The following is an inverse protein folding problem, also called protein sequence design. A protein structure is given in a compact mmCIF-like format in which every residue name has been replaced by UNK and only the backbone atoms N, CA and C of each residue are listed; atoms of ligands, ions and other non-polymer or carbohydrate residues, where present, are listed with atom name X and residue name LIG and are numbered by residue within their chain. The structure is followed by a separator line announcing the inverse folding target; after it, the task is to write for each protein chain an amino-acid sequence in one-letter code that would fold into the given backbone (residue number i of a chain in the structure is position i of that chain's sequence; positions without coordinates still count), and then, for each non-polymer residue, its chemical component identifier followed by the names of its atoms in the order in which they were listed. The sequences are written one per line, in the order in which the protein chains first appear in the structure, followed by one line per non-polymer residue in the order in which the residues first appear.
data_IF_953979408100
#
_entry.id   IF_953979408100
#
_cell.length_a   1.000
_cell.length_b   1.000
_cell.length_c   1.000
_cell.angle_alpha   90.00
_cell.angle_beta   90.00
_cell.angle_gamma   90.00
#
_symmetry.space_group_name_H-M   'P 1'
#
loop_
_entity.id
_entity.type
_entity.pdbx_description
1 polymer ?
#
# COMPACT_ATOMS: atom_id res chain seq x y z
N UNK A 1 51.70 -8.98 28.08
CA UNK A 1 51.01 -7.84 27.69
C UNK A 1 50.47 -7.22 28.63
N UNK A 2 50.97 -5.76 28.56
CA UNK A 2 50.54 -4.68 29.26
C UNK A 2 49.00 -4.24 29.52
N UNK A 3 48.36 -3.66 30.58
CA UNK A 3 47.13 -3.35 30.85
C UNK A 3 46.88 -2.27 29.84
N UNK A 4 47.70 -1.70 29.61
CA UNK A 4 47.52 -0.69 28.09
C UNK A 4 47.20 -1.27 27.06
N UNK A 5 47.75 -2.27 26.64
CA UNK A 5 47.55 -2.79 25.51
C UNK A 5 46.01 -3.60 25.69
N UNK A 6 45.39 -3.60 26.64
CA UNK A 6 43.91 -4.13 26.85
C UNK A 6 42.84 -3.17 26.76
N UNK A 7 43.17 -1.87 27.09
CA UNK A 7 42.63 -0.85 27.14
C UNK A 7 42.29 -0.18 25.94
N UNK A 8 43.66 -0.08 24.85
CA UNK A 8 43.31 -0.22 23.47
C UNK A 8 42.45 -1.08 22.46
N UNK A 9 42.85 -2.61 23.09
CA UNK A 9 41.71 -3.33 22.36
C UNK A 9 40.62 -3.09 22.79
N UNK A 10 40.04 -2.79 24.03
CA UNK A 10 38.36 -2.13 23.97
C UNK A 10 37.91 -1.29 23.60
N UNK A 11 38.86 -0.01 23.29
CA UNK A 11 38.56 1.51 22.79
C UNK A 11 38.33 0.84 20.75
N UNK A 12 39.06 0.22 20.19
CA UNK A 12 39.30 -0.14 19.23
C UNK A 12 37.62 -0.92 19.05
N UNK A 13 37.61 -1.98 19.58
CA UNK A 13 36.22 -3.25 19.44
C UNK A 13 34.88 -1.67 20.08
N UNK A 14 34.35 -0.74 20.44
CA UNK A 14 33.62 -0.02 21.13
C UNK A 14 33.65 1.00 19.80
N UNK A 15 34.67 1.23 18.87
CA UNK A 15 34.13 2.12 17.75
C UNK A 15 33.91 1.11 16.01
N UNK A 16 33.49 -0.25 16.31
CA UNK A 16 33.09 -1.15 15.31
C UNK A 16 31.96 -1.45 15.26
N UNK A 17 30.78 -0.55 16.23
CA UNK A 17 29.48 -1.07 15.97
C UNK A 17 29.07 0.36 15.35
N UNK A 18 28.82 0.34 14.61
CA UNK A 18 28.51 1.41 13.26
C UNK A 18 26.68 0.71 13.24
N UNK A 19 25.73 1.11 13.99
CA UNK A 19 24.56 1.00 13.69
C UNK A 19 24.35 1.55 12.12
N UNK A 20 23.95 0.54 11.24
CA UNK A 20 23.47 1.16 10.09
C UNK A 20 22.38 2.02 10.55
N UNK A 21 22.57 3.26 10.27
CA UNK A 21 21.52 3.98 10.14
C UNK A 21 20.65 4.20 8.33
N UNK A 22 19.42 3.34 8.36
CA UNK A 22 18.74 3.05 7.40
C UNK A 22 17.96 4.33 7.48
N UNK A 23 18.06 5.59 6.33
CA UNK A 23 17.05 6.41 6.10
C UNK A 23 16.73 6.33 4.51
N UNK A 24 15.38 6.38 4.94
CA UNK A 24 14.17 6.09 3.41
C UNK A 24 13.20 7.93 3.55
N UNK A 25 13.38 7.64 2.30
CA UNK A 25 12.66 9.37 1.78
C UNK A 25 11.03 9.19 2.16
N UNK A 26 10.80 10.37 2.44
CA UNK A 26 9.26 10.66 2.43
C UNK A 26 8.69 9.85 1.34
N UNK A 27 8.89 10.22 0.19
CA UNK A 27 8.53 9.33 -1.23
C UNK A 27 8.69 7.82 -1.27
N UNK A 28 9.78 7.47 -1.22
CA UNK A 28 10.37 6.11 -0.76
C UNK A 28 8.89 5.52 -0.14
N UNK A 29 8.77 5.63 1.37
CA UNK A 29 7.42 5.25 1.89
C UNK A 29 6.36 5.30 1.57
N UNK A 30 5.65 7.08 0.82
CA UNK A 30 4.49 6.88 0.29
C UNK A 30 4.09 6.11 -0.90
N UNK A 31 5.13 5.77 -1.72
CA UNK A 31 5.27 4.63 -2.76
C UNK A 31 4.94 3.31 -1.89
N UNK A 32 5.18 2.56 -1.67
CA UNK A 32 5.14 1.64 -0.83
C UNK A 32 3.62 1.67 -0.09
N UNK A 33 3.50 2.03 0.61
CA UNK A 33 2.33 2.55 1.51
C UNK A 33 0.78 2.80 0.42
N UNK A 34 1.19 3.77 -0.51
CA UNK A 34 0.24 3.37 -1.82
C UNK A 34 -0.32 2.44 -2.13
N UNK A 35 0.77 1.31 -2.88
CA UNK A 35 0.30 0.12 -3.62
C UNK A 35 0.30 -0.63 -2.08
N UNK A 36 0.44 -0.45 -1.50
CA UNK A 36 -0.60 -1.54 0.16
C UNK A 36 -1.64 -1.39 0.15
N UNK A 37 -2.18 0.28 0.11
CA UNK A 37 -3.26 0.50 0.38
C UNK A 37 -4.19 0.17 -1.16
N UNK A 38 -3.64 0.64 -2.10
CA UNK A 38 -4.56 -0.59 -3.17
C UNK A 38 -5.04 -1.68 -3.62
N UNK A 39 -3.66 -2.77 -3.09
CA UNK A 39 -3.94 -3.96 -2.85
C UNK A 39 -4.59 -4.69 -1.64
N UNK A 40 -4.65 -3.88 -0.26
CA UNK A 40 -5.67 -4.30 0.81
C UNK A 40 -7.19 -3.57 0.35
N UNK A 41 -7.24 -2.49 -0.63
CA UNK A 41 -8.95 -2.29 -1.06
C UNK A 41 -9.27 -3.65 -2.26
N UNK A 42 -8.05 -3.86 -2.93
CA UNK A 42 -8.45 -4.77 -4.00
C UNK A 42 -9.15 -6.19 -3.14
N UNK A 43 -8.24 -6.49 -2.43
CA UNK A 43 -8.53 -7.98 -1.31
C UNK A 43 -9.84 -8.04 -0.58
N UNK A 44 -10.47 -6.58 0.00
CA UNK A 44 -11.55 -6.10 0.66
C UNK A 44 -12.54 -5.85 -0.19
N UNK A 45 -12.36 -5.50 -1.03
CA UNK A 45 -13.63 -5.27 -2.43
C UNK A 45 -13.93 -6.83 -2.87
N UNK A 46 -12.75 -7.71 -3.19
CA UNK A 46 -13.24 -9.11 -3.86
C UNK A 46 -13.85 -9.82 -2.94
N UNK A 47 -13.67 -9.90 -1.47
CA UNK A 47 -14.57 -10.14 -0.19
C UNK A 47 -16.02 -9.86 -0.14
N UNK A 48 -16.87 -9.05 -1.01
CA UNK A 48 -17.90 -8.36 -0.80
C UNK A 48 -19.06 -8.71 -1.71
N UNK A 49 -19.85 -9.16 -1.55
CA UNK A 49 -20.79 -9.46 -2.48
C UNK A 49 -21.13 -8.37 -3.48
N UNK A 50 -20.79 -8.82 -4.65
CA UNK A 50 -20.62 -8.34 -5.78
C UNK A 50 -22.44 -7.65 -6.22
N UNK A 51 -23.28 -8.45 -5.95
CA UNK A 51 -24.66 -7.77 -5.76
C UNK A 51 -25.31 -7.26 -5.14
N UNK A 52 -24.45 -7.02 -3.57
CA UNK A 52 -24.92 -6.46 -2.69
C UNK A 52 -24.95 -4.56 -3.56
N UNK A 53 -26.14 -4.04 -2.87
CA UNK A 53 -26.76 -2.73 -3.22
C UNK A 53 -27.09 -1.87 -2.00
N UNK A 54 -26.40 -0.43 -2.75
CA UNK A 54 -26.46 0.61 -1.35
C UNK A 54 -27.33 1.57 -1.90
N UNK A 55 -27.78 2.45 -1.09
CA UNK A 55 -29.03 3.48 -1.35
C UNK A 55 -27.86 4.77 -1.78
N UNK A 56 -27.99 5.32 -2.87
CA UNK A 56 -26.89 6.96 -3.08
C UNK A 56 -27.35 8.43 -2.60
N UNK A 57 -28.83 7.89 -3.24
CA UNK A 57 -29.19 9.61 -2.79
C UNK A 57 -31.05 9.17 -3.00
N UNK A 58 -31.56 10.01 -2.23
CA UNK A 58 -31.64 11.16 -1.24
C UNK A 58 -33.03 11.52 -1.17
N UNK A 59 -33.03 13.08 -0.15
CA UNK A 59 -34.48 13.35 0.12
C UNK A 59 -35.49 14.01 -1.25
N UNK A 60 -35.20 13.51 -2.38
CA UNK A 60 -35.72 13.96 -3.36
C UNK A 60 -37.09 13.30 -3.17
N UNK A 61 -38.05 13.89 -3.37
CA UNK A 61 -39.62 13.29 -3.34
C UNK A 61 -39.90 13.53 -4.52
N UNK A 62 -40.95 12.46 -5.12
CA UNK A 62 -41.70 12.75 -5.97
C UNK A 62 -42.71 13.15 -5.66
N UNK A 63 -43.54 13.75 -7.21
CA UNK A 63 -44.38 15.09 -6.80
C UNK A 63 -45.64 14.26 -5.93
N UNK A 64 -45.48 13.15 -5.93
CA UNK A 64 -46.45 12.63 -4.73
C UNK A 64 -45.94 12.74 -3.42
N UNK A 65 -44.94 12.45 -3.46
CA UNK A 65 -44.54 12.41 -1.51
C UNK A 65 -43.56 11.12 -1.62
N UNK A 66 -43.55 10.47 -2.20
CA UNK A 66 -42.45 9.35 -2.11
C UNK A 66 -41.00 10.17 -2.09
N UNK A 67 -39.93 8.92 -1.56
CA UNK A 67 -38.82 8.86 -2.21
C UNK A 67 -38.02 8.49 -2.85
N UNK A 68 -37.37 9.47 -3.78
CA UNK A 68 -36.65 8.35 -5.17
C UNK A 68 -35.33 8.07 -4.36
N UNK A 69 -35.28 6.91 -3.93
CA UNK A 69 -33.87 6.49 -4.05
C UNK A 69 -33.60 5.96 -4.92
N UNK A 70 -32.01 6.26 -5.42
CA UNK A 70 -30.69 5.71 -6.47
C UNK A 70 -29.96 4.81 -5.78
N UNK A 71 -30.25 3.60 -6.15
CA UNK A 71 -29.42 2.15 -5.97
C UNK A 71 -28.24 2.19 -6.70
N UNK A 72 -26.83 1.54 -6.15
CA UNK A 72 -25.92 1.39 -7.15
C UNK A 72 -25.35 0.15 -6.00
N UNK A 73 -24.08 -0.49 -6.61
CA UNK A 73 -23.82 -1.71 -6.15
C UNK A 73 -22.76 -1.14 -4.96
N UNK A 74 -22.76 -1.42 -4.08
CA UNK A 74 -21.76 -0.81 -2.81
C UNK A 74 -20.63 -0.79 -2.70
N UNK A 75 -20.12 -2.14 -3.47
CA UNK A 75 -18.77 -1.57 -4.26
C UNK A 75 -18.40 -0.65 -4.88
N UNK A 76 -18.91 0.17 -5.39
CA UNK A 76 -18.66 1.18 -6.62
C UNK A 76 -19.78 2.35 -5.95
N UNK A 77 -20.18 2.26 -4.57
CA UNK A 77 -20.18 3.95 -3.82
C UNK A 77 -19.58 4.44 -2.92
N UNK A 78 -19.53 5.32 -3.25
CA UNK A 78 -18.26 6.52 -2.44
C UNK A 78 -18.58 6.21 -0.96
N UNK A 79 -19.52 6.38 -0.21
CA UNK A 79 -19.78 6.40 0.95
C UNK A 79 -18.83 4.79 1.23
N UNK A 80 -18.82 3.81 1.08
CA UNK A 80 -18.63 2.60 1.21
C UNK A 80 -17.23 2.30 0.62
N UNK A 81 -16.28 3.08 -0.22
CA UNK A 81 -15.17 3.25 -0.53
C UNK A 81 -14.53 4.12 0.50
N UNK A 82 -14.82 5.27 0.51
CA UNK A 82 -14.15 6.30 1.45
C UNK A 82 -14.31 5.35 3.00
N UNK A 83 -15.34 4.86 3.24
CA UNK A 83 -15.35 4.46 4.74
C UNK A 83 -14.00 3.02 4.68
N UNK A 84 -13.66 2.51 3.36
CA UNK A 84 -12.59 1.03 3.33
C UNK A 84 -11.66 1.74 3.44
N UNK A 85 -11.41 2.94 2.88
CA UNK A 85 -10.21 3.65 2.77
C UNK A 85 -9.50 4.23 3.68
N UNK A 86 -9.91 4.91 5.13
CA UNK A 86 -10.11 4.90 6.39
C UNK A 86 -9.59 3.93 6.96
N UNK A 87 -10.61 2.65 7.02
CA UNK A 87 -10.38 1.44 7.75
C UNK A 87 -9.24 0.84 7.25
N UNK A 88 -8.73 0.74 6.42
CA UNK A 88 -7.22 0.64 5.69
C UNK A 88 -6.38 0.88 6.56
N UNK A 89 -6.05 2.54 6.31
CA UNK A 89 -5.41 3.17 7.06
C UNK A 89 -5.32 3.05 8.79
N UNK A 90 -5.92 2.53 9.00
CA UNK A 90 -6.31 1.97 10.47
C UNK A 90 -5.23 0.70 10.88
N UNK A 91 -5.29 -0.39 9.55
CA UNK A 91 -4.72 -1.69 9.67
C UNK A 91 -3.03 -1.11 9.32
N UNK A 92 -2.60 -0.29 8.88
CA UNK A 92 -1.22 -0.15 8.43
C UNK A 92 -0.40 -0.39 9.83
N UNK A 93 -1.03 -0.63 10.85
CA UNK A 93 -0.30 -0.84 12.18
C UNK A 93 0.01 -2.64 11.78
N UNK A 94 -0.36 -2.92 10.78
CA UNK A 94 -0.54 -4.47 10.56
C UNK A 94 1.07 -4.32 10.01
N UNK A 95 2.02 -3.69 9.59
CA UNK A 95 2.91 -3.63 8.50
C UNK A 95 3.99 -3.10 9.54
N UNK A 96 5.33 -3.39 8.85
CA UNK A 96 6.60 -2.92 9.30
C UNK A 96 7.43 -2.61 8.52
N UNK A 97 7.91 -1.18 8.60
CA UNK A 97 9.16 -1.12 7.73
C UNK A 97 10.78 -1.71 7.57
N UNK A 98 10.77 -2.13 6.83
CA UNK A 98 11.73 -3.55 6.42
C UNK A 98 12.86 -3.09 5.16
N UNK A 99 14.04 -3.85 5.08
CA UNK A 99 15.20 -3.99 4.17
C UNK A 99 15.48 -4.99 3.60
N UNK A 100 15.19 -5.40 2.22
CA UNK A 100 15.44 -6.94 2.30
C UNK A 100 16.92 -6.89 2.64
N UNK A 101 17.57 -8.08 3.23
CA UNK A 101 18.93 -8.32 3.78
C UNK A 101 19.77 -8.86 2.50
N UNK A 102 19.00 -8.68 0.95
CA UNK A 102 20.04 -9.00 -0.46
C UNK A 102 20.57 -8.05 -0.84
N UNK A 103 19.60 -7.24 -0.58
CA UNK A 103 19.96 -5.73 -1.36
C UNK A 103 19.86 -4.84 -0.98
N UNK A 104 19.12 -4.35 0.42
CA UNK A 104 19.19 -3.41 1.22
C UNK A 104 17.97 -2.36 0.72
N UNK A 105 17.12 -3.13 0.15
CA UNK A 105 16.01 -2.02 -0.62
C UNK A 105 14.75 -2.43 0.48
N UNK A 106 14.34 -1.27 0.56
CA UNK A 106 13.05 -0.25 1.20
C UNK A 106 12.13 -1.39 0.77
N UNK A 107 11.15 -1.67 1.88
CA UNK A 107 10.01 -2.80 1.38
C UNK A 107 8.96 -2.38 3.15
N UNK A 108 7.69 -2.60 2.65
CA UNK A 108 6.54 -2.71 3.58
C UNK A 108 6.13 -4.00 4.07
N UNK A 109 6.51 -4.80 5.34
CA UNK A 109 6.31 -6.44 5.25
C UNK A 109 4.64 -6.26 6.24
N UNK A 110 3.69 -6.97 5.68
CA UNK A 110 2.83 -7.07 6.60
C UNK A 110 3.02 -8.16 7.08
N UNK A 111 3.24 -8.03 8.85
CA UNK A 111 3.50 -9.08 9.86
C UNK A 111 2.90 -10.43 9.82
N UNK A 112 1.37 -10.57 9.49
CA UNK A 112 0.74 -11.39 9.40
C UNK A 112 0.05 -12.07 8.24
N UNK A 113 0.52 -12.88 7.34
CA UNK A 113 -0.65 -13.67 6.41
C UNK A 113 -1.09 -14.81 6.77
N UNK A 114 -2.35 -15.07 6.54
CA UNK A 114 -3.28 -15.89 6.67
C UNK A 114 -3.38 -16.53 8.10
N UNK A 115 -2.76 -15.58 8.73
CA UNK A 115 -2.72 -16.43 10.49
C UNK A 115 -1.63 -16.56 10.76
N UNK A 116 -0.43 -16.72 10.45
CA UNK A 116 1.03 -16.56 10.71
C UNK A 116 1.48 -15.52 10.42
N UNK A 117 2.47 -15.84 10.86
CA UNK A 117 4.19 -15.30 10.71
C UNK A 117 4.13 -15.07 9.45
N UNK A 118 4.38 -13.91 8.50
CA UNK A 118 4.93 -13.82 6.87
C UNK A 118 5.85 -14.80 6.88
N UNK A 119 6.21 -15.62 6.08
CA UNK A 119 7.51 -16.27 5.90
C UNK A 119 8.53 -15.53 5.53
N UNK A 120 8.70 -14.53 4.74
CA UNK A 120 9.26 -13.54 3.91
C UNK A 120 10.05 -12.47 5.23
N UNK A 121 9.63 -12.55 6.83
CA UNK A 121 9.99 -11.71 7.71
C UNK A 121 11.72 -12.37 8.44
N UNK A 122 11.59 -13.55 7.78
CA UNK A 122 13.43 -14.13 7.97
C UNK A 122 14.25 -13.53 6.36
N UNK A 123 13.65 -13.03 5.75
CA UNK A 123 14.77 -12.42 4.33
C UNK A 123 14.56 -11.06 4.64
N UNK A 124 13.87 -10.22 5.52
CA UNK A 124 14.22 -8.94 5.77
C UNK A 124 15.14 -8.42 7.28
N UNK A 125 15.73 -7.13 7.48
CA UNK A 125 15.71 -6.74 8.42
C UNK A 125 15.10 -5.30 8.83
N UNK A 126 13.71 -5.30 10.23
CA UNK A 126 13.07 -4.59 10.87
C UNK A 126 13.91 -3.38 11.08
N UNK A 127 13.60 -2.41 10.10
CA UNK A 127 13.74 -0.88 10.48
C UNK A 127 12.94 -0.10 11.90
N UNK A 128 13.99 0.07 12.69
CA UNK A 128 13.57 0.65 13.98
C UNK A 128 12.79 2.00 13.76
N UNK A 129 11.86 2.47 13.74
CA UNK A 129 12.01 3.98 13.70
C UNK A 129 12.02 4.43 14.80
N UNK A 130 13.68 5.66 14.52
CA UNK A 130 14.48 5.94 14.69
C UNK A 130 14.16 7.53 14.02
N UNK A 131 13.70 7.62 12.52
CA UNK A 131 14.32 8.85 11.70
C UNK A 131 12.68 9.34 10.67
N UNK A 132 12.05 8.44 11.15
CA UNK A 132 10.53 8.85 10.72
C UNK A 132 9.33 9.38 11.95
N UNK A 133 9.04 10.68 12.06
CA UNK A 133 8.61 10.86 12.81
C UNK A 133 6.75 10.46 12.97
N UNK A 134 6.24 9.59 11.72
CA UNK A 134 4.85 9.60 11.45
C UNK A 134 4.65 7.80 11.19
N UNK A 135 3.97 7.50 11.59
CA UNK A 135 3.28 6.14 11.10
C UNK A 135 2.90 5.79 10.09
N UNK A 136 3.04 4.36 9.68
CA UNK A 136 2.57 4.14 8.58
C UNK A 136 1.34 4.19 7.80
N UNK A 137 0.28 4.30 8.90
CA UNK A 137 -0.93 4.93 9.02
C UNK A 137 -1.16 6.25 8.69
N UNK A 138 -0.44 7.20 9.24
CA UNK A 138 -0.02 8.70 8.75
C UNK A 138 0.46 8.92 7.14
N UNK A 139 1.11 7.98 7.43
CA UNK A 139 1.39 7.88 5.67
C UNK A 139 0.51 8.06 4.65
N UNK A 140 -0.70 7.09 5.07
CA UNK A 140 -1.43 6.50 4.34
C UNK A 140 -3.15 7.43 4.03
N UNK A 141 -3.08 7.99 5.75
CA UNK A 141 -3.99 9.33 5.31
C UNK A 141 -3.24 10.05 4.26
N UNK A 142 -2.39 10.72 4.56
CA UNK A 142 -1.84 11.56 3.46
C UNK A 142 -1.83 11.32 1.81
N UNK A 143 -1.38 9.66 1.65
CA UNK A 143 -1.43 9.49 0.00
C UNK A 143 -3.19 9.69 0.09
N UNK A 144 -4.57 9.23 0.69
CA UNK A 144 -5.60 9.07 0.43
C UNK A 144 -5.97 10.55 0.39
N UNK A 145 -5.82 11.65 1.10
CA UNK A 145 -5.89 12.94 1.33
C UNK A 145 -5.28 13.68 -0.21
N UNK A 146 -3.99 13.21 -0.17
CA UNK A 146 -3.99 13.58 -1.74
C UNK A 146 -4.30 13.17 -3.17
N UNK A 147 -5.22 12.23 -3.05
CA UNK A 147 -5.70 11.15 -4.09
C UNK A 147 -6.60 11.09 -4.08
N UNK A 148 -7.77 11.23 -3.30
CA UNK A 148 -9.17 10.70 -3.21
C UNK A 148 -9.73 10.48 -4.14
N UNK A 149 -10.19 11.67 -5.42
CA UNK A 149 -10.89 11.50 -6.58
C UNK A 149 -10.29 10.25 -7.54
N UNK A 150 -8.64 9.97 -7.34
CA UNK A 150 -8.15 9.35 -7.93
C UNK A 150 -7.87 7.68 -7.74
N UNK A 151 -8.47 7.63 -6.30
CA UNK A 151 -8.56 6.28 -5.77
C UNK A 151 -10.38 6.14 -6.23
N UNK A 152 -11.35 6.84 -5.89
CA UNK A 152 -12.42 7.15 -6.45
C UNK A 152 -12.73 6.39 -7.44
N UNK A 153 -12.44 7.37 -8.45
CA UNK A 153 -12.65 6.95 -10.06
C UNK A 153 -12.17 5.34 -10.58
N UNK A 154 -10.70 5.30 -9.98
CA UNK A 154 -10.34 3.91 -10.23
C UNK A 154 -11.03 2.95 -9.89
N UNK A 155 -11.63 2.81 -8.59
CA UNK A 155 -12.27 1.36 -7.98
C UNK A 155 -13.87 1.90 -8.08
N UNK A 156 -14.25 2.89 -8.68
CA UNK A 156 -15.82 3.26 -9.24
C UNK A 156 -15.80 2.79 -10.81
N UNK A 157 -14.98 2.01 -11.54
CA UNK A 157 -15.11 2.20 -12.90
C UNK A 157 -16.39 0.49 -13.25
N UNK A 158 -16.41 0.86 -14.00
CA UNK A 158 -17.23 -0.90 -14.27
C UNK A 158 -16.19 -1.68 -14.25
N UNK A 159 -15.13 -2.17 -14.88
CA UNK A 159 -14.38 -3.16 -14.28
C UNK A 159 -12.97 -2.34 -14.01
N UNK A 160 -12.57 -2.89 -12.36
CA UNK A 160 -11.47 -2.57 -12.09
C UNK A 160 -10.06 -2.91 -12.94
N UNK A 161 -9.26 -2.01 -13.38
CA UNK A 161 -7.93 -2.46 -14.25
C UNK A 161 -7.13 -3.12 -13.85
N UNK A 162 -6.67 -4.01 -14.87
CA UNK A 162 -5.13 -4.85 -14.16
C UNK A 162 -4.19 -3.17 -13.54
N UNK A 163 -3.19 -3.44 -12.71
CA UNK A 163 -2.31 -2.74 -12.41
C UNK A 163 -2.54 -1.50 -11.56
N UNK A 164 -3.63 -1.66 -10.98
CA UNK A 164 -3.85 -0.43 -10.45
C UNK A 164 -2.88 0.17 -9.66
N UNK A 165 -2.00 -0.34 -9.14
CA UNK A 165 -1.08 0.24 -8.11
C UNK A 165 -0.19 1.23 -8.91
N UNK A 166 0.32 0.69 -10.26
CA UNK A 166 0.80 1.58 -10.97
C UNK A 166 0.13 2.61 -11.78
N UNK A 167 -1.15 2.08 -11.70
CA UNK A 167 -1.61 3.13 -12.23
C UNK A 167 -2.03 4.60 -11.25
N UNK A 168 -2.15 4.07 -10.31
CA UNK A 168 -2.69 5.04 -9.45
C UNK A 168 -1.44 5.45 -8.38
N UNK A 169 -0.49 5.01 -7.98
CA UNK A 169 1.11 5.04 -7.17
C UNK A 169 1.75 5.95 -8.29
N UNK A 170 1.70 5.00 -9.70
CA UNK A 170 2.95 5.69 -10.30
C UNK A 170 2.43 7.06 -11.34
N UNK A 171 1.20 6.32 -11.94
CA UNK A 171 1.04 7.44 -12.87
C UNK A 171 -0.11 8.63 -12.41
N UNK A 172 -0.64 8.28 -11.71
CA UNK A 172 -1.52 9.49 -10.98
C UNK A 172 -0.93 10.23 -9.98
N UNK A 173 -0.30 9.33 -9.09
CA UNK A 173 0.39 10.01 -7.73
C UNK A 173 1.36 10.43 -7.59
N UNK A 174 2.60 10.13 -8.62
CA UNK A 174 3.82 9.97 -8.85
C UNK A 174 4.85 10.24 -7.45
N UNK A 175 4.09 9.13 -6.71
CA UNK A 175 5.21 8.40 -5.40
C UNK A 175 6.01 7.45 -6.23
N UNK A 176 6.15 6.37 -7.18
CA UNK A 176 6.47 5.48 -7.48
C UNK A 176 7.46 5.66 -9.08
N UNK A 177 8.29 4.74 -9.53
CA UNK A 177 9.04 5.14 -10.69
C UNK A 177 8.72 3.73 -11.76
N UNK A 178 7.49 3.09 -11.42
CA UNK A 178 7.45 2.59 -12.51
C UNK A 178 6.33 2.11 -13.51
N UNK A 179 6.64 1.54 -14.59
CA UNK A 179 6.05 1.13 -15.86
C UNK A 179 4.97 0.02 -15.69
N UNK A 180 4.04 0.16 -16.19
CA UNK A 180 3.21 -1.24 -16.59
C UNK A 180 4.29 -1.89 -17.40
N UNK A 181 3.53 -3.44 -16.85
CA UNK A 181 3.66 -4.78 -17.61
C UNK A 181 3.66 -4.18 -19.01
N UNK A 182 4.13 -4.68 -20.59
CA UNK A 182 3.96 -4.68 -21.55
C UNK A 182 2.87 -6.28 -21.55
N UNK A 183 2.35 -6.71 -21.97
CA UNK A 183 2.08 -7.71 -22.06
C UNK A 183 2.90 -8.26 -23.36
N UNK A 184 3.36 -9.26 -23.60
CA UNK A 184 4.72 -9.44 -24.96
C UNK A 184 3.00 -10.16 -25.69
N UNK A 185 2.77 -9.48 -26.87
CA UNK A 185 2.21 -9.59 -28.00
C UNK A 185 2.64 -11.46 -28.62
N UNK A 186 2.40 -12.45 -28.39
CA UNK A 186 2.71 -13.34 -29.33
C UNK A 186 2.27 -13.10 -30.67
N UNK A 187 2.93 -12.75 -31.50
CA UNK A 187 3.00 -12.94 -32.46
C UNK A 187 3.72 -14.63 -33.28
N UNK A 188 2.55 -15.63 -32.85
CA UNK A 188 2.80 -16.63 -33.19
C UNK A 188 2.05 -16.93 -34.61
N UNK A 189 3.29 -17.35 -35.51
CA UNK A 189 3.68 -17.33 -37.00
C UNK A 189 2.72 -17.88 -37.78
N UNK A 190 1.57 -17.30 -38.34
CA UNK A 190 0.72 -18.06 -39.18
C UNK A 190 2.31 -18.36 -40.60
N UNK A 191 3.13 -19.29 -40.39
CA UNK A 191 3.67 -19.39 -41.50
C UNK A 191 2.19 -20.77 -42.34
N UNK A 192 2.00 -20.33 -43.48
CA UNK A 192 1.79 -21.67 -44.59
C UNK A 192 1.22 -22.68 -44.18
N UNK A 193 0.16 -22.73 -44.94
CA UNK A 193 -0.28 -23.91 -45.48
C UNK A 193 -1.78 -23.95 -46.84
#
# INVERSE_FOLDING_TARGET
MTPISLLLCCLVALTLSQAQAYSFTSQEVKCHVCKATVQELEEAIAKVDANKMADVSGFRLDAQGNSISKRVRLIKSEMFLTELMEKICEKMDDYLKATYKTNGKFTLLKMIVDGKMNPESSLVDFVQDGDLNKSLGHFCLEVLEDNEEVFLKAFQSEELGTDLDIQICSQQAKYCDEAPVQEEYDFGGKEEL
#
